data_IF_752940268573
#
_entry.id   IF_752940268573
#
_cell.length_a   1.000
_cell.length_b   1.000
_cell.length_c   1.000
_cell.angle_alpha   90.00
_cell.angle_beta   90.00
_cell.angle_gamma   90.00
#
_symmetry.space_group_name_H-M   'P 1'
#
loop_
_entity.id
_entity.type
_entity.pdbx_description
1 polymer ?
#
# COMPACT_ATOMS: atom_id res chain seq x y z
N UNK A 1 9.71 -10.13 -10.11
CA UNK A 1 9.19 -10.01 -11.70
C UNK A 1 9.82 -9.78 -12.46
N UNK A 2 10.19 -10.45 -13.99
CA UNK A 2 10.59 -10.15 -15.02
C UNK A 2 10.26 -8.38 -15.02
N UNK A 3 11.60 -8.37 -15.45
CA UNK A 3 11.46 -7.11 -16.68
C UNK A 3 10.17 -7.66 -18.11
N UNK A 4 9.23 -7.01 -17.46
CA UNK A 4 8.18 -6.60 -18.71
C UNK A 4 8.82 -5.76 -19.63
N UNK A 5 9.33 -6.21 -20.80
CA UNK A 5 9.77 -4.91 -21.62
C UNK A 5 8.81 -3.84 -21.66
N UNK A 6 8.67 -2.84 -20.49
CA UNK A 6 8.09 -1.36 -20.38
C UNK A 6 7.94 -0.98 -22.44
N UNK A 7 7.15 -1.35 -23.03
CA UNK A 7 7.00 -1.55 -24.59
C UNK A 7 7.17 -0.14 -24.71
N UNK A 8 8.28 0.19 -25.72
CA UNK A 8 8.47 1.57 -26.71
C UNK A 8 8.04 2.87 -25.94
N UNK A 9 7.53 2.64 -24.26
CA UNK A 9 7.29 3.92 -24.16
C UNK A 9 8.09 5.04 -24.47
N UNK A 10 8.13 5.88 -25.03
CA UNK A 10 8.97 6.92 -25.03
C UNK A 10 8.45 8.46 -24.14
N UNK A 11 7.88 8.58 -23.81
CA UNK A 11 7.24 9.79 -23.27
C UNK A 11 7.00 9.07 -21.95
N UNK A 12 6.70 10.59 -20.68
CA UNK A 12 6.35 10.04 -19.72
C UNK A 12 5.05 9.88 -19.66
N UNK A 13 4.14 9.19 -18.93
CA UNK A 13 2.53 8.81 -18.65
C UNK A 13 1.95 9.34 -17.21
N UNK A 14 1.23 9.46 -17.27
CA UNK A 14 0.46 9.69 -15.50
C UNK A 14 0.26 8.22 -15.13
N UNK A 15 0.78 8.08 -14.25
CA UNK A 15 0.87 6.61 -13.19
C UNK A 15 -0.03 7.18 -11.48
N UNK A 16 -0.33 6.08 -11.49
CA UNK A 16 -1.73 6.24 -10.11
C UNK A 16 -1.00 6.20 -8.79
N UNK A 17 0.60 5.22 -8.82
CA UNK A 17 1.48 5.46 -7.60
C UNK A 17 2.77 5.17 -7.90
N UNK A 18 3.49 6.38 -7.03
CA UNK A 18 5.12 5.91 -7.32
C UNK A 18 5.49 4.79 -6.23
N UNK A 19 6.33 3.78 -6.76
CA UNK A 19 6.87 3.18 -6.35
C UNK A 19 8.03 2.47 -5.05
N UNK A 20 7.36 3.09 -3.53
CA UNK A 20 8.58 3.10 -2.66
C UNK A 20 10.38 3.12 -3.14
N UNK A 21 10.39 2.42 -3.49
CA UNK A 21 12.25 2.05 -3.84
C UNK A 21 12.66 2.44 -4.86
N UNK A 22 12.27 3.42 -6.29
CA UNK A 22 12.65 4.01 -7.20
C UNK A 22 11.56 5.09 -7.50
N UNK A 23 11.08 6.04 -6.62
CA UNK A 23 10.47 7.24 -6.93
C UNK A 23 11.18 8.34 -5.77
N UNK A 24 11.12 9.94 -6.63
CA UNK A 24 11.48 10.86 -6.55
C UNK A 24 10.60 11.75 -6.13
N UNK A 25 10.76 12.71 -4.96
CA UNK A 25 9.58 13.72 -4.57
C UNK A 25 9.71 15.32 -4.66
N UNK A 26 9.16 15.65 -4.98
CA UNK A 26 8.99 17.32 -4.19
C UNK A 26 8.84 17.61 -3.11
N UNK A 27 10.49 17.73 -2.44
CA UNK A 27 10.78 18.05 -0.76
C UNK A 27 9.20 18.75 -0.09
N UNK A 28 8.70 20.07 -1.04
CA UNK A 28 7.66 20.44 -0.15
C UNK A 28 6.42 20.28 -0.43
N UNK A 29 5.63 19.19 -1.60
CA UNK A 29 5.09 18.23 -1.80
C UNK A 29 4.85 17.35 -0.89
N UNK A 30 6.23 16.43 -0.48
CA UNK A 30 6.47 15.21 0.38
C UNK A 30 5.81 16.18 1.93
N UNK A 31 6.58 16.67 2.46
CA UNK A 31 6.31 17.39 3.67
C UNK A 31 4.83 17.94 3.82
N UNK A 32 4.31 18.68 2.74
CA UNK A 32 2.85 19.17 3.12
C UNK A 32 1.83 18.18 2.82
N UNK A 33 2.26 16.96 2.42
CA UNK A 33 1.51 15.87 2.57
C UNK A 33 1.70 15.13 4.03
N UNK A 34 2.76 15.31 4.34
CA UNK A 34 3.08 14.65 6.17
C UNK A 34 3.84 13.17 5.82
N UNK A 35 4.41 13.19 4.73
CA UNK A 35 5.61 11.88 4.25
C UNK A 35 4.75 11.02 4.51
N UNK A 36 5.58 9.59 4.48
CA UNK A 36 5.09 8.48 4.74
C UNK A 36 4.67 8.27 6.32
N UNK A 37 3.44 7.42 5.90
CA UNK A 37 2.62 7.44 7.35
C UNK A 37 3.12 6.53 8.28
N UNK A 38 3.86 6.70 9.47
CA UNK A 38 3.86 5.39 10.19
C UNK A 38 2.92 4.55 10.72
N UNK A 39 1.60 4.44 10.31
CA UNK A 39 0.28 3.67 10.12
C UNK A 39 1.20 2.42 9.48
N UNK A 40 1.79 2.40 8.46
CA UNK A 40 2.25 1.32 7.82
C UNK A 40 3.43 0.57 7.98
N UNK A 41 4.21 1.23 9.02
CA UNK A 41 5.66 0.40 9.32
C UNK A 41 5.55 -0.91 9.68
N UNK A 42 6.34 -1.77 9.66
CA UNK A 42 8.12 -1.51 9.21
C UNK A 42 7.70 -1.06 7.44
N UNK A 43 6.73 -1.62 6.16
CA UNK A 43 6.66 -1.65 4.66
C UNK A 43 5.25 -2.29 4.32
N UNK A 44 4.99 -1.82 3.33
CA UNK A 44 3.96 -2.20 2.57
C UNK A 44 2.88 -0.97 3.13
N UNK A 45 2.17 -0.41 1.90
CA UNK A 45 1.63 0.52 1.53
C UNK A 45 1.43 1.99 2.01
N UNK A 46 2.65 2.07 2.33
CA UNK A 46 3.28 3.61 2.87
C UNK A 46 2.63 4.14 1.18
N UNK A 47 3.58 4.08 0.30
CA UNK A 47 3.90 4.35 -0.53
C UNK A 47 2.94 4.40 -1.73
N UNK A 48 1.63 3.82 -0.97
CA UNK A 48 0.49 3.64 -2.00
C UNK A 48 -0.15 4.97 -1.39
N UNK A 49 -0.54 4.65 0.04
CA UNK A 49 -1.39 6.24 0.65
C UNK A 49 -0.94 7.45 0.50
N UNK A 50 0.44 7.68 0.25
CA UNK A 50 1.19 8.55 -0.28
C UNK A 50 0.55 9.54 -1.75
N UNK A 51 0.74 8.24 -2.44
CA UNK A 51 0.10 8.89 -4.20
C UNK A 51 -1.26 9.19 -4.03
N UNK A 52 -2.02 8.45 -3.08
CA UNK A 52 -3.14 8.16 -2.88
C UNK A 52 -3.30 9.52 -2.48
N UNK A 53 -2.80 9.95 -1.28
CA UNK A 53 -2.88 11.84 -0.65
C UNK A 53 -2.20 12.47 -1.96
N UNK A 54 -1.58 12.16 -2.52
CA UNK A 54 -1.07 13.04 -3.63
C UNK A 54 -2.08 13.70 -4.81
N UNK A 55 -2.90 12.45 -5.29
CA UNK A 55 -3.56 12.31 -6.11
C UNK A 55 -4.95 12.92 -6.04
N UNK A 56 -5.22 13.29 -4.26
CA UNK A 56 -6.51 13.91 -3.84
C UNK A 56 -5.69 15.38 -3.33
N UNK A 57 -4.96 15.83 -3.47
CA UNK A 57 -4.28 17.25 -4.07
C UNK A 57 -4.17 17.54 -5.37
N UNK A 58 -4.56 16.80 -6.20
CA UNK A 58 -4.83 17.21 -7.63
C UNK A 58 -2.86 17.24 -8.78
N UNK A 59 -2.18 16.67 -7.67
CA UNK A 59 -0.62 16.26 -7.86
C UNK A 59 -0.49 14.80 -8.93
N UNK A 60 -0.02 14.93 -9.59
CA UNK A 60 0.26 14.15 -10.70
C UNK A 60 1.96 13.72 -10.48
N UNK A 61 1.29 11.69 -10.73
CA UNK A 61 2.54 10.93 -9.91
C UNK A 61 2.79 10.54 -11.50
N UNK A 62 4.38 10.36 -11.95
CA UNK A 62 4.68 10.63 -13.68
C UNK A 62 5.29 9.43 -13.10
N UNK A 63 5.39 8.77 -14.43
CA UNK A 63 6.41 7.35 -14.69
C UNK A 63 7.10 7.86 -15.96
N UNK A 64 8.16 7.99 -15.79
CA UNK A 64 8.81 8.06 -16.95
C UNK A 64 9.97 7.39 -17.22
N UNK A 65 9.82 5.85 -18.31
CA UNK A 65 10.46 5.25 -19.01
C UNK A 65 11.93 5.26 -19.63
N UNK A 66 12.53 6.02 -19.55
CA UNK A 66 13.87 6.62 -19.60
C UNK A 66 14.77 6.43 -17.94
N UNK A 67 14.02 6.80 -16.97
CA UNK A 67 14.90 6.67 -15.59
C UNK A 67 14.99 4.63 -15.33
N UNK A 68 15.59 4.68 -15.77
CA UNK A 68 15.76 3.00 -15.41
C UNK A 68 16.68 2.68 -13.79
N UNK A 69 15.96 1.91 -12.94
CA UNK A 69 16.12 1.90 -12.10
C UNK A 69 16.39 0.16 -11.71
N UNK A 70 17.81 -0.71 -11.27
CA UNK A 70 17.64 -1.73 -11.35
C UNK A 70 17.19 -2.18 -9.45
N UNK A 71 16.08 -3.15 -9.50
CA UNK A 71 16.16 -3.34 -8.33
C UNK A 71 16.58 -4.78 -7.97
N UNK A 72 17.06 -5.62 -7.58
CA UNK A 72 16.67 -6.97 -7.05
C UNK A 72 15.63 -7.07 -6.23
N UNK A 73 14.69 -8.21 -6.79
CA UNK A 73 13.69 -8.10 -6.12
C UNK A 73 13.88 -9.29 -4.34
N UNK A 74 12.61 -9.26 -3.80
CA UNK A 74 12.41 -10.10 -2.59
C UNK A 74 13.51 -10.37 -1.95
N UNK A 75 14.76 -10.80 -2.15
CA UNK A 75 15.56 -11.49 -1.34
C UNK A 75 16.21 -10.93 0.26
N UNK A 76 15.99 -9.95 -0.09
CA UNK A 76 15.73 -9.51 1.51
C UNK A 76 15.21 -9.54 2.19
N UNK A 77 14.08 -8.80 1.98
CA UNK A 77 12.74 -9.10 3.20
C UNK A 77 12.41 -10.13 2.84
N UNK A 78 11.93 -11.34 2.16
CA UNK A 78 11.43 -12.77 2.47
C UNK A 78 12.54 -13.49 3.44
N UNK A 79 14.06 -13.11 3.47
CA UNK A 79 15.04 -13.75 4.32
C UNK A 79 14.83 -13.18 5.56
N UNK A 80 14.85 -11.55 5.61
CA UNK A 80 14.33 -11.38 7.11
C UNK A 80 13.28 -11.26 7.84
N UNK A 81 11.90 -11.67 7.12
CA UNK A 81 10.74 -11.37 7.20
C UNK A 81 9.97 -12.72 7.49
N UNK A 82 10.36 -13.48 6.31
CA UNK A 82 9.37 -14.78 6.07
C UNK A 82 8.69 -14.57 5.12
N UNK A 83 8.01 -15.11 4.15
CA UNK A 83 6.50 -14.77 3.33
C UNK A 83 5.36 -14.48 4.12
N UNK A 84 5.20 -15.27 4.95
CA UNK A 84 3.98 -15.54 5.72
C UNK A 84 3.97 -13.92 6.72
N UNK A 85 4.84 -13.20 6.79
CA UNK A 85 5.01 -12.06 7.96
C UNK A 85 4.95 -11.55 6.76
N UNK A 86 5.35 -11.40 5.77
CA UNK A 86 4.90 -10.13 4.65
C UNK A 86 3.63 -10.08 4.34
N UNK A 87 3.23 -10.82 3.68
CA UNK A 87 1.56 -11.14 3.40
C UNK A 87 1.14 -11.07 4.58
N UNK A 88 0.92 -11.19 5.87
CA UNK A 88 0.08 -10.98 7.14
C UNK A 88 0.12 -9.34 6.71
N UNK A 89 1.60 -8.69 6.89
CA UNK A 89 1.73 -7.24 6.81
C UNK A 89 0.97 -6.60 5.96
N UNK A 90 1.15 -6.99 4.65
CA UNK A 90 0.27 -6.43 3.50
C UNK A 90 -0.82 -6.59 3.46
N UNK A 91 -1.89 -7.49 3.54
CA UNK A 91 -2.89 -7.73 4.33
C UNK A 91 -3.32 -6.98 4.89
N UNK A 92 -2.97 -6.62 6.09
CA UNK A 92 -2.96 -5.64 7.14
C UNK A 92 -3.27 -4.21 7.14
N UNK A 93 -1.74 -3.98 6.48
CA UNK A 93 -1.64 -2.43 5.51
C UNK A 93 -2.65 -2.12 4.80
N UNK A 94 -3.06 -3.05 3.89
CA UNK A 94 -4.32 -3.00 2.92
C UNK A 94 -5.67 -2.50 3.88
N UNK A 95 -6.28 -3.32 5.00
CA UNK A 95 -7.10 -3.44 5.69
C UNK A 95 -6.75 -1.71 6.18
N UNK A 96 -5.75 -1.02 7.32
CA UNK A 96 -5.59 -0.10 7.54
C UNK A 96 -6.05 1.41 6.39
N UNK A 97 -5.12 1.29 5.37
CA UNK A 97 -5.77 1.93 4.25
C UNK A 97 -7.06 2.25 3.99
N UNK A 98 -7.76 1.35 3.59
CA UNK A 98 -9.48 1.11 3.74
C UNK A 98 -10.01 1.88 5.06
N UNK A 99 -9.79 1.46 5.87
CA UNK A 99 -10.30 2.63 7.34
C UNK A 99 -9.84 3.92 7.40
N UNK A 100 -8.39 3.74 6.89
CA UNK A 100 -8.23 5.66 6.75
C UNK A 100 -8.78 6.31 5.45
N UNK A 101 -9.56 5.57 4.41
CA UNK A 101 -9.90 6.38 3.66
C UNK A 101 -11.24 6.16 3.13
N UNK A 102 -11.95 5.53 3.94
CA UNK A 102 -13.60 5.53 3.26
C UNK A 102 -14.50 6.14 4.12
N UNK A 103 -15.54 6.66 3.04
CA UNK A 103 -16.34 7.23 4.35
C UNK A 103 -18.01 7.26 3.41
N UNK A 104 -18.82 7.71 4.38
CA UNK A 104 -20.24 8.03 3.83
C UNK A 104 -20.64 6.08 3.26
N UNK A 105 -20.85 6.32 2.12
CA UNK A 105 -21.82 4.78 1.60
C UNK A 105 -20.45 3.72 1.21
N UNK A 106 -19.49 4.36 1.36
CA UNK A 106 -18.27 2.93 1.38
C UNK A 106 -18.11 2.78 2.64
N UNK A 107 -18.37 2.76 3.87
CA UNK A 107 -18.43 2.80 5.04
C UNK A 107 -19.52 1.65 5.87
N UNK A 108 -20.41 1.80 5.02
CA UNK A 108 -21.94 1.15 5.32
C UNK A 108 -21.59 -0.27 4.45
N UNK A 109 -21.11 0.12 2.89
CA UNK A 109 -20.41 -1.29 2.22
C UNK A 109 -19.70 -1.96 3.33
N UNK A 110 -18.59 -1.38 3.32
CA UNK A 110 -17.25 -2.22 4.31
C UNK A 110 -18.07 -3.48 5.39
N UNK A 111 -18.84 -2.25 6.18
CA UNK A 111 -19.38 -3.28 7.08
C UNK A 111 -20.55 -4.31 6.88
N UNK A 112 -21.34 -4.19 5.94
CA UNK A 112 -22.32 -5.18 5.05
C UNK A 112 -21.29 -6.18 4.57
N UNK A 113 -19.86 -6.01 3.85
CA UNK A 113 -19.39 -6.84 4.02
C UNK A 113 -18.13 -7.75 4.23
N UNK A 114 -18.43 -7.38 5.59
CA UNK A 114 -16.98 -7.80 6.19
C UNK A 114 -17.21 -9.26 7.19
N UNK A 115 -18.83 -9.22 6.73
CA UNK A 115 -18.79 -11.06 7.80
C UNK A 115 -18.29 -11.84 6.21
N UNK A 116 -18.81 -11.64 5.46
CA UNK A 116 -17.94 -12.14 4.28
C UNK A 116 -16.62 -12.19 3.75
N UNK A 117 -15.77 -10.92 3.88
CA UNK A 117 -14.52 -11.15 4.25
C UNK A 117 -13.65 -11.91 5.40
N UNK A 118 -14.24 -11.97 6.70
CA UNK A 118 -14.12 -12.53 7.74
C UNK A 118 -14.55 -14.22 7.57
N UNK A 119 -15.20 -14.74 6.74
CA UNK A 119 -15.62 -16.36 6.68
C UNK A 119 -14.65 -16.44 5.23
N UNK A 120 -14.93 -15.96 4.22
CA UNK A 120 -14.36 -16.43 2.52
C UNK A 120 -12.94 -16.14 2.52
N UNK A 121 -12.36 -15.11 2.72
CA UNK A 121 -11.40 -14.25 2.51
C UNK A 121 -10.32 -15.37 3.56
N UNK A 122 -10.57 -15.61 4.96
CA UNK A 122 -9.86 -16.20 5.87
C UNK A 122 -9.59 -17.32 5.85
N UNK A 123 -10.87 -18.14 4.96
CA UNK A 123 -10.42 -19.24 4.70
C UNK A 123 -9.52 -19.82 3.73
N UNK A 124 -9.86 -18.56 2.22
CA UNK A 124 -8.97 -18.67 1.04
C UNK A 124 -7.61 -18.57 1.17
N UNK A 125 -7.39 -17.30 2.42
CA UNK A 125 -5.93 -16.93 2.99
C UNK A 125 -5.41 -17.69 3.92
N UNK A 126 -6.18 -18.93 4.20
CA UNK A 126 -5.64 -20.08 5.75
C UNK A 126 -5.69 -19.31 6.97
N UNK A 127 -6.55 -18.41 6.86
CA UNK A 127 -6.31 -18.07 8.30
C UNK A 127 -5.43 -16.76 8.28
N UNK A 128 -5.03 -16.03 7.17
CA UNK A 128 -4.19 -14.85 7.45
C UNK A 128 -4.69 -13.71 7.84
N UNK A 129 -5.65 -13.59 6.65
CA UNK A 129 -6.76 -12.94 7.11
C UNK A 129 -7.29 -11.75 8.05
N UNK A 130 -7.62 -13.29 8.91
CA UNK A 130 -8.18 -13.09 10.34
C UNK A 130 -7.08 -12.59 11.09
N UNK A 131 -5.97 -12.74 10.78
CA UNK A 131 -4.60 -12.57 11.98
C UNK A 131 -4.35 -11.04 11.54
N UNK A 132 -4.21 -10.16 10.03
CA UNK A 132 -4.08 -9.25 9.76
C UNK A 132 -5.07 -8.16 10.60
N UNK A 133 -6.52 -8.69 10.25
CA UNK A 133 -7.71 -8.09 10.41
C UNK A 133 -7.68 -7.73 11.71
N UNK A 134 -7.25 -8.51 13.24
CA UNK A 134 -6.87 -8.12 14.66
C UNK A 134 -5.76 -7.67 14.44
N UNK A 135 -4.74 -7.65 13.96
CA UNK A 135 -3.04 -6.99 14.39
C UNK A 135 -3.51 -5.48 13.70
N UNK A 136 -4.56 -5.25 12.21
CA UNK A 136 -5.24 -4.03 12.42
C UNK A 136 -6.10 -2.90 12.79
N UNK A 137 -6.66 -3.87 13.97
CA UNK A 137 -7.86 -3.65 14.92
C UNK A 137 -6.70 -2.60 15.82
N UNK A 138 -5.76 -3.74 16.40
CA UNK A 138 -4.92 -3.44 17.87
C UNK A 138 -3.97 -1.90 17.15
N UNK A 139 -3.45 -1.91 15.84
CA UNK A 139 -2.82 -0.82 15.40
C UNK A 139 -3.80 0.14 15.23
N UNK A 140 -4.78 0.08 14.44
CA UNK A 140 -5.78 1.10 14.63
C UNK A 140 -6.25 2.18 15.76
N UNK A 141 -6.14 1.25 16.94
CA UNK A 141 -6.68 1.74 18.46
C UNK A 141 -5.51 2.64 19.02
N UNK A 142 -4.18 1.86 18.32
CA UNK A 142 -3.25 2.68 19.20
C UNK A 142 -2.47 3.79 17.93
N UNK A 143 -3.10 4.13 17.04
CA UNK A 143 -2.24 5.35 16.28
C UNK A 143 -4.22 6.10 16.45
N UNK A 144 -4.49 5.61 17.03
CA UNK A 144 -5.83 6.78 16.99
C UNK A 144 -6.51 7.67 18.80
N UNK A 145 -4.99 6.80 19.74
CA UNK A 145 -4.80 7.55 20.81
C UNK A 145 -3.64 8.53 20.69
#
# INVERSE_FOLDING_TARGET
HSAVPVGNLKKAVINCWATGGSSAFDRRKYLTLGGMDPLYKPAYWEDIDLSWRACRQGYKIIFEPQSQVFHNHETTNVSVFGQKKMETMALRNQILFVWKNIRGRQLLEHFFWLPYHLIFTAIRTRGLFLTAFLQALLKWVQYKL
#
